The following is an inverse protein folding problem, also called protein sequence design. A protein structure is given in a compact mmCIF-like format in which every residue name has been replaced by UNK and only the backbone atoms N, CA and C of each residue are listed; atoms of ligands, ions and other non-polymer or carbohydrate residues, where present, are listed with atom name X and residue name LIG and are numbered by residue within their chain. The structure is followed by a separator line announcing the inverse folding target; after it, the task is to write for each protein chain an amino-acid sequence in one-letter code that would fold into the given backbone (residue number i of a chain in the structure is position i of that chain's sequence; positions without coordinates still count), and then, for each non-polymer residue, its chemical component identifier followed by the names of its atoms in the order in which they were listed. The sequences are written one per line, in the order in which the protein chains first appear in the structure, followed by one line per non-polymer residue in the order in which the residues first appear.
data_IF_896074755451
#
_entry.id   IF_896074755451
#
_cell.length_a   1.000
_cell.length_b   1.000
_cell.length_c   1.000
_cell.angle_alpha   90.00
_cell.angle_beta   90.00
_cell.angle_gamma   90.00
#
_symmetry.space_group_name_H-M   'P 1'
#
loop_
_entity.id
_entity.type
_entity.pdbx_description
1 polymer ?
#
# COMPACT_ATOMS: atom_id res chain seq x y z
N UNK A 1 -5.29 7.01 -1.03
CA UNK A 1 -4.12 5.76 -0.47
C UNK A 1 -4.15 5.41 0.65
N UNK A 2 -4.81 3.72 0.73
CA UNK A 2 -5.19 2.68 1.72
C UNK A 2 -3.47 3.03 2.70
N UNK A 3 -3.45 2.40 3.88
CA UNK A 3 -2.47 2.55 4.59
C UNK A 3 -2.09 0.93 4.50
N UNK A 4 -0.73 0.35 4.22
CA UNK A 4 -0.80 -0.68 4.76
C UNK A 4 0.08 -1.04 5.57
N UNK A 5 -0.91 -1.73 6.70
CA UNK A 5 -0.56 -1.96 8.09
C UNK A 5 0.49 -3.27 8.03
N UNK A 6 -0.12 -4.12 7.30
CA UNK A 6 1.04 -5.98 6.94
C UNK A 6 1.47 -6.26 6.06
N UNK A 7 2.76 -6.76 5.93
CA UNK A 7 2.87 -7.37 4.72
C UNK A 7 3.83 -8.60 4.64
N UNK A 8 3.02 -9.67 4.63
CA UNK A 8 4.13 -10.59 4.94
C UNK A 8 4.31 -11.34 6.17
N UNK A 9 5.18 -11.87 6.27
CA UNK A 9 5.67 -11.97 7.88
C UNK A 9 6.81 -10.53 8.09
N UNK A 10 6.78 -9.62 7.73
CA UNK A 10 7.69 -8.76 8.23
C UNK A 10 7.17 -7.32 8.95
N UNK A 11 7.92 -7.33 9.78
CA UNK A 11 8.11 -6.09 10.39
C UNK A 11 7.49 -4.80 10.11
N UNK A 12 6.19 -4.17 11.17
CA UNK A 12 5.68 -3.01 10.79
C UNK A 12 5.63 -2.47 11.84
N UNK A 13 5.76 -1.21 11.80
CA UNK A 13 5.76 0.16 12.54
C UNK A 13 4.59 0.06 13.39
N UNK A 14 3.08 -0.36 12.31
CA UNK A 14 1.77 -0.35 13.28
C UNK A 14 1.73 -1.39 14.19
N UNK A 15 2.02 -2.70 13.87
CA UNK A 15 2.29 -3.30 15.16
C UNK A 15 2.42 -2.69 16.72
N UNK A 16 3.44 -1.57 16.62
CA UNK A 16 3.72 -1.27 18.46
C UNK A 16 2.75 -0.47 18.16
N UNK A 17 2.52 0.87 17.84
CA UNK A 17 0.95 1.66 17.71
C UNK A 17 0.15 1.75 16.57
N UNK A 18 -0.53 1.17 16.26
CA UNK A 18 -1.08 1.86 15.06
C UNK A 18 -2.11 2.75 15.39
N UNK A 19 -2.52 3.48 16.35
CA UNK A 19 -3.02 5.22 16.26
C UNK A 19 -1.92 6.01 16.17
N UNK A 20 -0.62 6.02 16.76
CA UNK A 20 0.19 6.79 16.21
C UNK A 20 0.82 6.98 15.22
N UNK A 21 1.15 5.29 14.62
CA UNK A 21 0.92 5.61 12.98
C UNK A 21 0.33 5.97 11.88
N UNK A 22 -1.08 5.62 11.98
CA UNK A 22 -1.83 6.29 11.16
C UNK A 22 -2.39 7.39 11.07
N UNK A 23 -2.18 8.29 12.21
CA UNK A 23 -2.38 9.58 12.15
C UNK A 23 -0.70 10.35 11.65
N UNK A 24 0.45 9.74 12.12
CA UNK A 24 1.95 10.40 11.27
C UNK A 24 1.72 9.94 10.03
N UNK A 25 0.97 8.78 9.44
CA UNK A 25 0.81 8.83 7.85
C UNK A 25 0.31 9.85 7.22
N UNK A 26 -0.81 10.45 8.12
CA UNK A 26 -1.86 10.99 7.40
C UNK A 26 -0.94 12.36 7.23
N UNK A 27 -0.67 13.18 8.16
CA UNK A 27 -0.38 14.18 8.58
C UNK A 27 1.16 14.01 7.59
N UNK A 28 2.39 12.99 7.03
CA UNK A 28 3.31 13.25 6.68
C UNK A 28 2.87 13.07 5.02
N UNK A 29 1.67 12.52 4.91
CA UNK A 29 1.07 12.69 3.23
C UNK A 29 1.08 13.78 3.29
N UNK A 30 0.08 14.34 3.97
CA UNK A 30 0.04 15.79 3.72
C UNK A 30 0.82 16.94 3.11
N UNK A 31 1.19 17.07 4.55
CA UNK A 31 2.76 18.04 4.15
C UNK A 31 3.53 17.73 3.11
N UNK A 32 3.77 16.42 2.92
CA UNK A 32 4.49 16.29 1.66
C UNK A 32 3.90 16.90 0.09
N UNK A 33 2.53 16.40 0.32
CA UNK A 33 2.10 16.89 -1.02
C UNK A 33 1.76 18.48 -1.21
N UNK A 34 1.91 19.01 -0.15
CA UNK A 34 1.94 20.65 0.31
C UNK A 34 2.74 20.97 -0.20
N UNK A 35 4.04 20.80 0.17
CA UNK A 35 5.47 21.14 -0.04
C UNK A 35 5.75 21.10 -1.66
N UNK A 36 5.57 19.59 -1.94
CA UNK A 36 5.88 19.18 -3.50
C UNK A 36 4.55 19.97 -4.41
N UNK A 37 3.53 20.18 -4.08
CA UNK A 37 2.51 21.05 -4.83
C UNK A 37 3.00 22.96 -4.65
N UNK A 38 3.53 23.07 -4.06
CA UNK A 38 3.66 24.69 -4.00
C UNK A 38 4.88 25.12 -4.72
N UNK A 39 5.80 24.14 -4.34
CA UNK A 39 7.48 23.92 -4.93
C UNK A 39 7.03 24.16 -6.88
N UNK A 40 5.52 23.43 -7.22
CA UNK A 40 5.69 22.66 -8.51
C UNK A 40 4.86 24.10 -8.96
N UNK A 41 3.85 24.97 -8.21
CA UNK A 41 3.35 26.15 -8.73
C UNK A 41 4.48 27.03 -8.89
N UNK A 42 5.23 27.74 -8.12
CA UNK A 42 6.44 28.33 -7.81
C UNK A 42 7.61 28.14 -9.48
N UNK A 43 7.64 26.96 -9.59
CA UNK A 43 8.29 27.35 -10.93
C UNK A 43 7.26 27.34 -12.16
N UNK A 44 6.30 27.36 -11.78
CA UNK A 44 5.89 27.26 -13.21
C UNK A 44 5.43 28.90 -13.51
N UNK A 45 5.29 29.75 -12.30
CA UNK A 45 5.35 31.36 -12.19
C UNK A 45 6.60 31.74 -12.92
N UNK A 46 7.77 31.05 -12.29
CA UNK A 46 9.29 31.56 -12.85
C UNK A 46 9.36 31.10 -14.34
N UNK A 47 8.61 30.16 -14.87
CA UNK A 47 8.83 29.90 -16.19
C UNK A 47 7.73 30.86 -17.17
N UNK A 48 7.12 30.79 -16.59
CA UNK A 48 5.77 32.20 -17.05
C UNK A 48 6.19 33.74 -17.20
N UNK A 49 7.12 33.89 -16.57
CA UNK A 49 7.66 35.73 -16.48
C UNK A 49 8.70 35.58 -17.72
N UNK A 50 8.64 36.17 -19.20
CA UNK A 50 9.52 36.25 -20.27
C UNK A 50 10.15 37.21 -19.50
N UNK A 51 11.75 36.66 -18.88
CA UNK A 51 13.06 37.16 -19.03
C UNK A 51 13.03 39.22 -19.19
N UNK A 52 12.12 39.99 -18.13
CA UNK A 52 12.47 40.83 -18.23
C UNK A 52 13.56 41.05 -16.54
N UNK A 53 14.85 41.90 -17.10
CA UNK A 53 15.70 42.70 -15.90
C UNK A 53 15.24 43.38 -14.85
N UNK A 54 15.46 42.99 -14.21
CA UNK A 54 15.95 44.06 -12.95
C UNK A 54 14.48 44.71 -12.11
N UNK A 55 14.21 43.99 -10.85
CA UNK A 55 14.43 44.75 -9.53
C UNK A 55 14.41 44.05 -8.16
N UNK A 56 15.84 43.87 -7.24
CA UNK A 56 16.04 43.91 -5.84
C UNK A 56 15.45 44.67 -5.46
N UNK A 57 13.98 44.23 -4.86
CA UNK A 57 13.20 44.92 -3.78
C UNK A 57 11.94 44.28 -3.58
N UNK A 58 11.48 44.11 -2.44
CA UNK A 58 10.02 43.95 -2.16
C UNK A 58 9.25 42.18 -2.29
N UNK A 59 10.30 40.93 -1.70
CA UNK A 59 10.00 40.08 -1.50
C UNK A 59 10.48 39.43 0.01
N UNK A 60 10.46 40.34 0.73
CA UNK A 60 10.16 40.08 2.35
C UNK A 60 9.31 40.09 2.62
N UNK A 61 8.43 38.85 3.31
CA UNK A 61 7.41 38.49 3.87
C UNK A 61 7.04 36.87 4.02
N UNK A 62 7.32 35.87 3.18
CA UNK A 62 6.74 34.55 3.81
C UNK A 62 8.49 34.06 3.68
N UNK A 63 9.32 34.36 3.62
CA UNK A 63 10.72 33.18 3.79
C UNK A 63 10.59 33.15 5.11
N UNK A 64 9.90 32.42 6.04
CA UNK A 64 9.87 31.72 7.28
C UNK A 64 10.05 30.12 7.28
N UNK A 65 11.19 29.62 7.16
CA UNK A 65 11.23 27.98 6.93
C UNK A 65 10.07 26.94 6.29
N UNK A 66 10.70 26.45 5.54
CA UNK A 66 11.03 24.97 5.38
C UNK A 66 12.22 24.53 4.25
N UNK A 67 13.46 24.74 4.28
CA UNK A 67 14.62 24.16 3.44
C UNK A 67 15.33 22.71 3.75
N UNK A 68 15.09 22.38 5.25
CA UNK A 68 15.60 21.16 5.39
C UNK A 68 14.97 19.82 4.74
N UNK A 69 13.18 19.98 5.08
CA UNK A 69 12.68 18.58 4.60
C UNK A 69 13.17 17.96 2.65
N UNK A 70 12.79 19.55 2.19
CA UNK A 70 13.28 19.26 0.80
C UNK A 70 14.49 19.00 0.52
N UNK A 71 15.69 19.07 1.11
CA UNK A 71 17.23 18.69 0.90
C UNK A 71 16.98 17.27 1.30
N UNK A 72 16.59 17.24 2.50
CA UNK A 72 16.16 15.32 2.58
C UNK A 72 15.51 14.57 1.75
N UNK A 73 14.95 15.18 1.47
CA UNK A 73 14.25 14.31 0.28
C UNK A 73 14.66 14.31 -1.47
N UNK A 74 15.54 14.78 -1.42
CA UNK A 74 16.38 14.80 -2.79
C UNK A 74 17.49 13.97 -2.55
N UNK A 75 18.01 14.23 -0.81
CA UNK A 75 19.17 12.90 -0.49
C UNK A 75 18.35 11.83 -0.43
N UNK A 76 16.88 11.44 -0.09
CA UNK A 76 16.25 9.91 -0.22
C UNK A 76 16.31 9.60 -1.42
N UNK A 77 15.36 10.45 -2.68
CA UNK A 77 15.90 10.34 -4.29
C UNK A 77 17.34 9.59 -4.60
N UNK A 78 18.57 10.37 -4.43
CA UNK A 78 19.79 9.90 -4.42
C UNK A 78 20.17 8.79 -3.97
N UNK A 79 19.78 8.23 -3.07
CA UNK A 79 19.80 6.91 -2.10
C UNK A 79 19.05 5.89 -2.42
N UNK A 80 17.85 6.15 -3.49
CA UNK A 80 17.07 5.12 -3.34
C UNK A 80 17.44 4.60 -4.72
N UNK A 81 18.46 5.44 -5.90
CA UNK A 81 18.56 4.92 -6.86
C UNK A 81 19.85 4.52 -7.03
N UNK A 82 20.60 4.84 -6.01
CA UNK A 82 21.99 3.80 -5.65
C UNK A 82 21.93 2.63 -5.26
N UNK A 83 21.06 2.14 -4.46
CA UNK A 83 21.09 1.14 -3.98
C UNK A 83 20.16 -0.16 -4.62
N UNK A 84 19.99 0.26 -5.79
CA UNK A 84 19.59 -0.93 -6.38
C UNK A 84 20.06 -0.45 -7.99
N UNK A 85 21.72 -0.23 -8.21
CA UNK A 85 22.44 -0.05 -9.33
C UNK A 85 24.27 -0.35 -8.39
N UNK A 86 24.41 -1.36 -6.98
CA UNK A 86 25.63 -1.71 -7.17
C UNK A 86 26.03 -2.75 -7.73
N UNK A 87 25.49 -3.67 -9.12
CA UNK A 87 25.23 -4.62 -9.16
C UNK A 87 26.18 -4.53 -11.29
N UNK A 88 26.17 -2.89 -11.71
CA UNK A 88 26.72 -2.10 -13.05
C UNK A 88 27.56 -0.85 -12.45
N UNK A 89 28.64 -1.23 -12.00
CA UNK A 89 29.50 -0.23 -12.15
C UNK A 89 30.84 -0.66 -13.41
N UNK A 90 30.65 -0.11 -14.63
CA UNK A 90 31.59 -0.53 -15.34
C UNK A 90 31.24 0.48 -16.40
N UNK A 91 31.69 1.60 -16.51
CA UNK A 91 31.61 2.83 -17.73
C UNK A 91 30.34 3.94 -17.89
N UNK A 92 30.28 4.76 -17.11
CA UNK A 92 29.97 5.89 -18.13
C UNK A 92 30.24 7.56 -17.96
N UNK A 93 30.73 8.38 -18.33
CA UNK A 93 31.43 9.50 -18.26
C UNK A 93 30.53 10.70 -17.50
N UNK A 94 31.00 11.57 -17.70
CA UNK A 94 31.07 12.72 -16.27
C UNK A 94 30.20 14.04 -17.53
N UNK A 95 29.25 13.19 -17.94
CA UNK A 95 28.50 14.62 -18.49
C UNK A 95 26.82 14.24 -18.39
N UNK A 96 26.44 15.23 -17.81
CA UNK A 96 24.87 15.48 -17.36
C UNK A 96 24.12 14.73 -15.96
N UNK A 97 24.78 15.80 -15.12
CA UNK A 97 23.92 15.91 -14.01
C UNK A 97 23.21 16.53 -14.20
N UNK A 98 22.10 16.29 -14.96
CA UNK A 98 20.47 16.61 -15.37
C UNK A 98 19.73 16.33 -14.00
N UNK A 99 19.17 17.27 -13.23
CA UNK A 99 18.49 17.21 -12.18
C UNK A 99 17.07 16.40 -12.42
N UNK A 100 16.84 15.48 -11.94
CA UNK A 100 15.28 15.10 -12.81
C UNK A 100 14.57 15.67 -12.73
N UNK A 101 14.19 15.99 -14.28
CA UNK A 101 12.95 16.92 -14.76
C UNK A 101 11.76 16.88 -13.84
N UNK A 102 11.42 17.93 -13.70
CA UNK A 102 10.06 18.76 -12.93
C UNK A 102 8.98 18.00 -13.83
N UNK A 103 7.76 17.15 -13.00
CA UNK A 103 7.21 16.76 -14.48
C UNK A 103 6.47 18.08 -14.96
N UNK A 104 5.92 18.31 -16.10
CA UNK A 104 5.51 19.69 -16.54
C UNK A 104 3.56 19.91 -16.04
N UNK A 105 3.20 18.43 -15.81
CA UNK A 105 1.95 18.78 -15.69
C UNK A 105 1.73 18.17 -14.50
N UNK A 106 0.67 18.87 -13.89
CA UNK A 106 0.06 18.23 -11.86
C UNK A 106 0.05 17.25 -12.10
N UNK A 107 -1.02 16.37 -13.12
CA UNK A 107 -1.13 14.54 -13.09
C UNK A 107 0.30 14.18 -12.68
N UNK A 108 0.83 14.41 -13.96
CA UNK A 108 2.71 13.90 -13.55
C UNK A 108 3.22 14.12 -11.90
N UNK A 109 2.85 15.11 -11.37
CA UNK A 109 3.99 15.02 -9.86
C UNK A 109 2.63 14.17 -9.42
N UNK A 110 1.16 14.38 -9.62
CA UNK A 110 0.39 13.63 -8.45
C UNK A 110 0.87 12.12 -8.80
N UNK A 111 1.02 11.54 -9.80
CA UNK A 111 1.84 10.16 -10.21
C UNK A 111 2.80 10.02 -9.37
N UNK A 112 3.83 10.99 -9.43
CA UNK A 112 4.98 10.58 -8.65
C UNK A 112 5.00 10.64 -7.51
N UNK A 113 4.26 11.38 -6.67
CA UNK A 113 3.92 11.25 -5.33
C UNK A 113 3.64 10.06 -4.93
N UNK A 114 2.62 9.80 -5.61
CA UNK A 114 1.57 8.17 -4.93
C UNK A 114 2.54 7.03 -5.31
N UNK A 115 3.92 7.28 -5.86
CA UNK A 115 4.92 6.45 -6.39
C UNK A 115 5.72 6.30 -5.12
N UNK A 116 6.08 7.87 -5.17
CA UNK A 116 7.26 8.26 -3.73
C UNK A 116 6.54 7.27 -2.51
N UNK A 117 5.22 7.87 -2.10
CA UNK A 117 4.05 7.91 -1.16
C UNK A 117 4.53 5.86 -1.00
N UNK A 118 3.77 5.07 -2.33
CA UNK A 118 3.72 3.96 -2.01
C UNK A 118 4.87 3.22 -1.67
N UNK A 119 6.32 3.47 -1.70
CA UNK A 119 7.39 3.05 -1.69
C UNK A 119 7.98 3.26 -0.32
N UNK A 120 7.42 4.42 0.65
CA UNK A 120 7.36 5.00 2.13
C UNK A 120 6.86 4.08 2.60
N UNK A 121 5.56 3.59 1.76
CA UNK A 121 4.75 2.75 2.90
C UNK A 121 5.15 1.09 2.92
N UNK A 122 5.89 0.84 1.41
CA UNK A 122 6.44 -0.66 1.98
C UNK A 122 7.94 -0.51 2.21
N UNK A 123 8.25 0.50 2.84
CA UNK A 123 9.49 0.47 4.27
C UNK A 123 8.42 0.61 5.83
N UNK A 124 7.72 1.23 5.73
CA UNK A 124 6.72 1.52 6.82
C UNK A 124 6.21 -0.33 7.57
N UNK A 125 6.03 -1.07 6.72
CA UNK A 125 5.61 -2.11 6.26
C UNK A 125 6.71 -3.55 6.61
N UNK A 126 8.04 -2.62 6.51
CA UNK A 126 9.12 -3.90 6.71
C UNK A 126 10.21 -3.28 7.71
N UNK A 127 10.04 -2.53 7.74
CA UNK A 127 11.02 -2.11 8.98
C UNK A 127 10.29 -1.36 10.42
N UNK A 128 10.70 -1.43 11.44
CA UNK A 128 10.00 -0.92 12.63
C UNK A 128 11.75 0.05 13.42
N UNK A 129 11.12 -0.01 14.41
CA UNK A 129 12.19 1.25 15.38
C UNK A 129 13.65 0.50 15.76
N UNK A 130 13.11 -0.55 15.99
CA UNK A 130 14.39 -1.34 16.77
C UNK A 130 14.67 -3.12 15.59
N UNK A 131 13.79 -2.97 14.41
CA UNK A 131 14.05 -4.35 13.74
C UNK A 131 13.66 -3.90 12.52
N UNK A 132 14.25 -4.67 11.26
CA UNK A 132 14.40 -4.79 9.70
C UNK A 132 14.19 -5.97 9.63
N UNK A 133 12.95 -6.17 8.28
CA UNK A 133 12.81 -7.42 7.60
C UNK A 133 12.91 -7.36 6.13
N UNK A 134 13.98 -8.05 5.70
CA UNK A 134 14.63 -8.40 4.44
C UNK A 134 13.34 -8.64 3.22
N UNK A 135 13.39 -7.46 3.01
CA UNK A 135 11.67 -7.47 1.92
C UNK A 135 12.12 -8.00 0.69
N UNK A 136 11.51 -9.21 0.21
CA UNK A 136 11.44 -9.57 -0.95
C UNK A 136 11.19 -8.56 -2.56
N UNK A 137 12.01 -8.53 -2.79
CA UNK A 137 11.39 -7.36 -4.45
C UNK A 137 10.35 -7.63 -5.30
N UNK A 138 9.88 -8.63 -4.94
CA UNK A 138 8.73 -8.71 -5.96
C UNK A 138 7.11 -8.00 -5.17
N UNK A 139 7.54 -7.96 -4.08
CA UNK A 139 6.45 -6.53 -3.60
C UNK A 139 6.57 -5.16 -4.27
N UNK A 140 7.54 -4.67 -4.58
CA UNK A 140 8.08 -3.60 -5.06
C UNK A 140 7.21 -3.78 -6.88
N UNK A 141 7.56 -4.74 -7.24
CA UNK A 141 6.19 -4.69 -8.34
C UNK A 141 5.40 -5.40 -8.58
N UNK A 142 4.25 -5.70 -7.74
CA UNK A 142 2.87 -6.40 -7.07
C UNK A 142 2.14 -5.49 -8.12
N UNK A 143 1.20 -5.31 -9.38
CA UNK A 143 0.51 -4.69 -9.62
C UNK A 143 -0.78 -4.90 -8.41
N UNK A 144 -0.85 -5.66 -8.53
CA UNK A 144 -2.11 -5.70 -7.47
C UNK A 144 -1.91 -4.76 -5.76
N UNK A 145 -0.90 -5.10 -5.07
CA UNK A 145 -0.43 -4.39 -4.06
C UNK A 145 -0.26 -3.02 -4.02
N UNK A 146 0.34 -2.53 -5.55
CA UNK A 146 0.25 -1.10 -5.70
C UNK A 146 -1.24 -0.62 -5.76
N UNK A 147 -2.38 -1.42 -6.72
CA UNK A 147 -3.70 -0.64 -7.04
C UNK A 147 -4.68 -0.70 -5.80
N UNK A 148 -4.30 -1.62 -4.75
CA UNK A 148 -4.95 -1.36 -3.35
C UNK A 148 -4.28 -0.37 -2.65
N UNK A 149 -2.92 -0.29 -2.52
CA UNK A 149 -2.68 0.83 -1.77
C UNK A 149 -2.91 2.42 -2.43
N UNK A 150 -2.96 2.78 -3.55
CA UNK A 150 -2.40 4.14 -4.36
C UNK A 150 -4.27 4.19 -4.54
N UNK A 151 -5.01 3.17 -4.91
CA UNK A 151 -6.56 3.53 -5.68
C UNK A 151 -7.35 3.96 -4.45
N UNK A 152 -7.12 2.93 -3.25
CA UNK A 152 -8.14 3.33 -2.57
C UNK A 152 -7.77 4.36 -1.11
N UNK A 153 -8.82 4.89 -0.78
CA UNK A 153 -8.90 5.77 0.36
C UNK A 153 -7.89 5.74 1.64
N UNK A 154 -7.41 6.02 2.38
CA UNK A 154 -6.75 6.52 3.62
C UNK A 154 -7.40 6.12 4.68
N UNK A 155 -8.81 5.64 4.73
CA UNK A 155 -9.75 5.50 5.66
C UNK A 155 -9.70 3.77 5.73
N UNK A 156 -9.04 3.09 4.70
CA UNK A 156 -8.99 1.68 5.12
C UNK A 156 -7.46 1.43 5.37
N UNK A 157 -7.50 -0.20 6.26
CA UNK A 157 -6.24 -0.53 6.86
C UNK A 157 -6.16 -1.77 5.81
N UNK A 158 -5.00 -2.12 5.20
CA UNK A 158 -4.50 -2.88 4.02
C UNK A 158 -3.60 -4.20 4.94
N UNK A 159 -3.76 -5.27 4.92
CA UNK A 159 -3.01 -5.96 5.07
C UNK A 159 -3.13 -7.03 4.06
N UNK A 160 -1.45 -6.90 3.32
CA UNK A 160 -0.98 -7.76 2.49
C UNK A 160 -0.17 -9.35 2.45
N UNK A 161 -1.36 -10.75 2.65
CA UNK A 161 -0.89 -11.67 2.83
C UNK A 161 -0.10 -11.95 3.71
N UNK A 162 -0.43 -11.71 4.71
CA UNK A 162 -0.28 -11.55 6.19
C UNK A 162 0.05 -13.06 6.67
N UNK A 163 1.09 -13.03 7.59
CA UNK A 163 1.11 -14.51 8.11
C UNK A 163 1.36 -14.33 9.84
N UNK A 164 -0.22 -15.66 10.29
CA UNK A 164 -0.75 -15.73 11.52
C UNK A 164 -0.17 -16.62 12.05
N UNK A 165 0.23 -16.42 13.46
CA UNK A 165 0.58 -17.72 14.67
C UNK A 165 -0.90 -18.48 15.20
N UNK A 166 -0.99 -19.44 14.47
CA UNK A 166 -2.37 -19.72 15.37
C UNK A 166 -1.60 -21.22 15.53
N UNK A 167 -2.32 -21.54 17.23
CA UNK A 167 -1.98 -23.64 17.32
C UNK A 167 -0.75 -23.89 17.10
N UNK A 168 0.45 -22.47 17.22
CA UNK A 168 1.43 -22.99 17.07
C UNK A 168 2.08 -23.42 15.74
N UNK A 169 1.53 -23.03 14.96
CA UNK A 169 2.05 -22.92 13.40
C UNK A 169 1.64 -21.62 12.72
N UNK A 170 2.43 -21.24 11.94
CA UNK A 170 2.23 -20.16 10.69
C UNK A 170 1.59 -20.10 9.64
N UNK A 171 0.51 -19.37 9.91
CA UNK A 171 -0.93 -19.34 8.63
C UNK A 171 -0.89 -18.13 7.74
N UNK A 172 -0.11 -18.68 6.55
CA UNK A 172 -0.46 -17.65 5.32
C UNK A 172 -1.81 -17.28 5.14
N UNK A 173 -1.91 -16.09 5.35
CA UNK A 173 -3.39 -15.47 4.48
C UNK A 173 -3.50 -14.67 3.74
N UNK A 174 -4.59 -14.78 2.73
CA UNK A 174 -4.66 -13.61 1.36
C UNK A 174 -4.80 -12.25 1.97
N UNK A 175 -5.58 -11.88 1.35
CA UNK A 175 -5.39 -9.88 1.39
C UNK A 175 -6.44 -10.06 2.15
N UNK A 176 -6.34 -9.31 3.50
CA UNK A 176 -7.59 -8.87 4.72
C UNK A 176 -6.98 -6.92 4.50
N UNK A 177 -8.65 -6.35 3.87
CA UNK A 177 -9.07 -4.47 4.10
C UNK A 177 -10.26 -4.43 5.17
N UNK A 178 -9.90 -3.74 5.88
CA UNK A 178 -10.47 -3.64 6.55
C UNK A 178 -10.97 -2.05 6.42
N UNK A 179 -12.50 -1.62 6.45
CA UNK A 179 -12.77 -0.46 6.27
C UNK A 179 -13.78 -0.52 7.42
N UNK A 180 -14.33 1.20 7.45
CA UNK A 180 -14.45 1.48 8.70
C UNK A 180 -16.05 0.81 8.77
N UNK A 181 -16.70 0.02 8.17
CA UNK A 181 -18.01 -1.23 8.10
C UNK A 181 -17.53 -2.39 8.07
N UNK A 182 -16.93 -2.79 7.52
CA UNK A 182 -16.80 -4.02 7.24
C UNK A 182 -15.40 -4.57 7.14
N UNK A 183 -15.14 -5.85 7.15
CA UNK A 183 -13.86 -6.11 6.70
C UNK A 183 -13.76 -7.45 5.46
N UNK A 184 -13.13 -6.94 4.40
CA UNK A 184 -12.97 -7.84 3.45
C UNK A 184 -11.77 -8.68 3.63
N UNK A 185 -12.46 -10.07 3.55
CA UNK A 185 -11.27 -10.53 2.67
C UNK A 185 -11.56 -11.27 1.12
N UNK A 186 -10.18 -11.28 0.72
CA UNK A 186 -10.10 -10.84 -0.64
C UNK A 186 -9.25 -11.89 -1.05
N UNK A 187 -9.32 -12.84 -1.93
CA UNK A 187 -8.46 -13.58 -2.45
C UNK A 187 -8.57 -13.41 -3.79
N UNK A 188 -7.12 -12.88 -4.51
CA UNK A 188 -6.98 -12.76 -6.22
C UNK A 188 -7.01 -14.13 -6.97
N UNK A 189 -7.59 -14.46 -8.11
CA UNK A 189 -7.31 -15.43 -8.94
C UNK A 189 -6.87 -15.09 -9.78
N UNK A 190 -5.50 -15.11 -10.08
CA UNK A 190 -5.07 -15.04 -11.20
C UNK A 190 -4.73 -15.85 -12.35
N UNK A 191 -5.62 -15.59 -13.63
CA UNK A 191 -5.86 -16.40 -14.53
C UNK A 191 -4.98 -15.74 -16.06
N UNK A 192 -5.42 -16.50 -17.56
CA UNK A 192 -4.68 -16.15 -18.74
C UNK A 192 -5.76 -15.52 -19.08
N UNK A 193 -5.78 -14.28 -19.74
CA UNK A 193 -6.63 -13.26 -20.28
C UNK A 193 -7.48 -13.56 -21.04
N UNK A 194 -8.82 -13.22 -20.58
CA UNK A 194 -9.86 -14.05 -21.24
C UNK A 194 -10.48 -15.18 -20.63
N UNK A 195 -9.52 -16.14 -19.40
CA UNK A 195 -10.14 -16.87 -18.74
C UNK A 195 -11.16 -17.23 -18.52
N UNK A 196 -12.23 -18.26 -18.30
CA UNK A 196 -13.48 -18.44 -17.93
C UNK A 196 -13.58 -19.24 -16.73
N UNK A 197 -14.08 -19.07 -15.64
CA UNK A 197 -13.86 -19.83 -14.33
C UNK A 197 -15.28 -20.32 -14.04
N UNK A 198 -15.18 -21.53 -14.35
CA UNK A 198 -16.54 -22.38 -13.74
C UNK A 198 -16.19 -23.33 -12.55
N UNK A 199 -16.85 -23.84 -11.41
CA UNK A 199 -17.26 -24.56 -10.54
C UNK A 199 -17.44 -25.65 -11.43
N UNK A 200 -16.73 -27.06 -11.02
CA UNK A 200 -16.54 -28.25 -11.03
C UNK A 200 -17.00 -29.15 -9.93
N UNK A 201 -16.27 -28.51 -8.92
CA UNK A 201 -16.59 -29.37 -7.61
C UNK A 201 -16.56 -28.35 -6.28
N UNK A 202 -16.51 -28.84 -5.24
CA UNK A 202 -16.33 -27.98 -3.73
C UNK A 202 -15.18 -27.72 -3.83
N UNK A 203 -13.86 -28.14 -4.36
CA UNK A 203 -12.53 -28.35 -4.01
C UNK A 203 -11.82 -27.81 -5.76
N UNK A 204 -12.59 -28.10 -6.45
CA UNK A 204 -11.70 -27.98 -7.79
C UNK A 204 -12.44 -27.08 -8.78
N UNK A 205 -11.86 -25.97 -9.09
CA UNK A 205 -12.58 -25.21 -10.39
C UNK A 205 -12.15 -25.40 -12.00
N UNK A 206 -13.25 -25.06 -12.64
CA UNK A 206 -12.12 -25.22 -14.03
C UNK A 206 -12.06 -24.05 -14.88
N UNK A 207 -10.62 -23.52 -15.45
CA UNK A 207 -10.45 -22.81 -16.29
C UNK A 207 -10.17 -22.97 -17.24
N UNK A 208 -11.34 -22.33 -18.40
CA UNK A 208 -11.73 -22.45 -19.83
C UNK A 208 -10.55 -21.55 -20.49
N UNK A 209 -9.65 -21.94 -21.00
CA UNK A 209 -8.35 -20.44 -21.89
C UNK A 209 -8.36 -21.27 -23.64
N UNK A 210 -9.29 -20.68 -24.20
CA UNK A 210 -9.19 -20.75 -25.96
C UNK A 210 -9.13 -22.73 -26.62
N UNK A 211 -10.79 -22.74 -25.52
CA UNK A 211 -10.76 -24.43 -25.73
C UNK A 211 -10.13 -25.66 -24.73
N UNK A 212 -9.36 -25.27 -23.96
CA UNK A 212 -8.69 -26.14 -22.74
C UNK A 212 -9.12 -25.91 -22.23
N UNK A 213 -9.37 -26.95 -21.55
CA UNK A 213 -9.76 -27.17 -19.63
C UNK A 213 -8.79 -27.32 -18.92
N UNK A 214 -8.27 -26.53 -17.68
CA UNK A 214 -7.13 -26.82 -16.65
C UNK A 214 -8.16 -26.81 -15.70
N UNK A 215 -7.91 -28.27 -15.06
CA UNK A 215 -8.66 -28.10 -13.53
C UNK A 215 -7.31 -26.81 -12.21
N UNK A 216 -7.79 -26.52 -11.33
CA UNK A 216 -7.48 -26.14 -10.68
C UNK A 216 -8.25 -26.08 -8.97
N UNK A 217 -7.38 -25.69 -8.12
CA UNK A 217 -7.85 -25.50 -6.87
C UNK A 217 -9.33 -24.13 -6.49
N UNK A 218 -9.75 -24.31 -5.97
CA UNK A 218 -11.20 -23.61 -5.29
C UNK A 218 -10.78 -22.81 -4.59
N UNK A 219 -10.81 -21.08 -4.82
CA UNK A 219 -10.03 -20.19 -4.18
C UNK A 219 -11.15 -19.42 -3.05
N UNK A 220 -12.31 -20.75 -2.91
CA UNK A 220 -12.86 -20.52 -1.76
C UNK A 220 -12.39 -21.27 -0.63
N UNK A 221 -11.05 -22.21 -0.74
CA UNK A 221 -10.53 -23.07 0.32
C UNK A 221 -9.65 -21.85 1.19
N UNK A 222 -8.97 -20.85 0.27
CA UNK A 222 -7.80 -20.25 0.68
C UNK A 222 -8.61 -19.20 1.63
N UNK A 223 -10.02 -18.69 0.63
CA UNK A 223 -10.93 -17.32 1.46
C UNK A 223 -11.54 -17.99 3.00
N UNK A 224 -11.53 -19.13 2.58
CA UNK A 224 -12.77 -19.93 3.78
C UNK A 224 -11.63 -20.08 4.68
N UNK A 225 -10.38 -20.53 4.79
CA UNK A 225 -9.26 -20.22 5.57
C UNK A 225 -9.16 -19.03 6.46
N UNK A 226 -8.77 -18.27 5.25
CA UNK A 226 -8.73 -16.67 6.17
C UNK A 226 -9.93 -16.07 6.62
N UNK A 227 -11.18 -16.10 6.20
CA UNK A 227 -12.14 -15.86 7.38
C UNK A 227 -12.55 -16.80 8.67
N UNK A 228 -12.12 -18.03 8.25
CA UNK A 228 -12.24 -19.00 9.68
C UNK A 228 -10.85 -18.55 10.67
N UNK A 229 -9.85 -17.69 10.51
CA UNK A 229 -9.12 -17.17 11.38
C UNK A 229 -9.47 -15.69 11.42
N UNK A 230 -10.03 -14.93 10.71
CA UNK A 230 -10.11 -13.41 11.20
C UNK A 230 -11.50 -13.25 11.97
N UNK A 231 -12.14 -13.84 11.54
CA UNK A 231 -13.61 -13.88 12.42
C UNK A 231 -13.38 -14.78 13.74
N UNK A 232 -13.03 -15.32 14.17
CA UNK A 232 -12.91 -15.39 15.67
C UNK A 232 -12.44 -14.68 16.34
N UNK A 233 -10.93 -13.85 15.59
CA UNK A 233 -10.60 -13.02 16.50
C UNK A 233 -11.10 -11.67 16.65
N UNK A 234 -11.74 -11.32 15.48
CA UNK A 234 -12.80 -10.29 15.52
C UNK A 234 -13.30 -10.42 16.52
N UNK A 235 -14.27 -11.18 16.43
CA UNK A 235 -15.59 -11.79 17.71
C UNK A 235 -14.77 -11.47 18.87
N UNK A 236 -13.14 -12.44 19.14
CA UNK A 236 -12.99 -12.38 20.46
C UNK A 236 -12.70 -10.35 20.90
N UNK A 237 -12.55 -10.01 20.10
CA UNK A 237 -11.76 -8.28 20.29
C UNK A 237 -13.32 -7.83 20.83
N UNK A 238 -14.21 -8.14 20.26
CA UNK A 238 -15.53 -7.01 20.51
C UNK A 238 -16.12 -6.43 19.83
N UNK A 239 -15.32 -6.72 18.13
CA UNK A 239 -15.52 -6.07 16.92
C UNK A 239 -16.79 -6.43 16.19
N UNK A 240 -17.73 -5.77 16.01
CA UNK A 240 -18.95 -5.97 15.89
C UNK A 240 -18.96 -5.58 14.12
N UNK A 241 -18.03 -5.70 13.17
CA UNK A 241 -17.75 -5.76 12.22
C UNK A 241 -17.88 -6.76 10.79
N UNK A 242 -19.13 -6.98 10.12
CA UNK A 242 -18.87 -8.42 9.58
C UNK A 242 -17.49 -8.46 8.13
N UNK A 243 -17.88 -9.59 8.37
CA UNK A 243 -16.44 -10.25 7.28
C UNK A 243 -17.19 -10.69 6.01
N UNK A 244 -17.00 -9.69 4.92
CA UNK A 244 -17.35 -10.08 3.74
C UNK A 244 -16.04 -10.90 2.79
N UNK A 245 -16.79 -11.98 1.99
CA UNK A 245 -15.90 -12.97 1.28
C UNK A 245 -16.09 -12.49 0.07
N UNK A 246 -14.88 -12.46 -0.55
CA UNK A 246 -14.33 -11.54 -2.05
C UNK A 246 -13.59 -12.34 -2.55
N UNK A 247 -13.72 -12.46 -4.23
CA UNK A 247 -12.72 -13.15 -4.98
C UNK A 247 -12.78 -12.71 -6.35
N UNK A 248 -11.88 -12.04 -6.29
CA UNK A 248 -11.16 -11.37 -7.42
C UNK A 248 -10.71 -11.76 -8.79
N UNK A 249 -11.20 -12.05 -9.99
CA UNK A 249 -10.81 -12.64 -10.79
C UNK A 249 -9.88 -11.47 -11.95
N UNK A 250 -8.68 -11.08 -12.01
CA UNK A 250 -8.05 -10.27 -12.60
C UNK A 250 -8.07 -10.23 -13.97
N UNK A 251 -7.86 -10.93 -14.69
CA UNK A 251 -8.04 -11.17 -15.99
C UNK A 251 -9.23 -12.18 -16.69
N UNK A 252 -10.10 -12.49 -15.44
CA UNK A 252 -10.82 -13.53 -15.96
C UNK A 252 -12.51 -13.58 -15.75
N UNK A 253 -13.09 -14.10 -16.41
CA UNK A 253 -15.07 -13.94 -16.21
C UNK A 253 -15.59 -15.76 -14.85
N UNK A 254 -16.28 -15.30 -14.08
CA UNK A 254 -16.66 -15.97 -13.21
C UNK A 254 -18.50 -16.54 -14.63
N UNK A 255 -18.42 -18.14 -14.83
CA UNK A 255 -19.50 -18.28 -15.77
C UNK A 255 -20.24 -19.56 -13.74
N UNK A 256 -20.72 -18.15 -13.08
CA UNK A 256 -21.21 -19.30 -11.82
C UNK A 256 -22.95 -19.41 -11.92
N UNK A 257 -23.39 -20.26 -12.09
CA UNK A 257 -25.30 -20.29 -12.01
C UNK A 257 -25.30 -20.51 -10.60
N UNK A 258 -26.03 -19.08 -10.28
CA UNK A 258 -26.59 -18.97 -9.19
C UNK A 258 -26.27 -19.43 -7.74
N UNK A 259 -24.86 -19.61 -6.81
CA UNK A 259 -24.68 -20.19 -5.94
C UNK A 259 -25.00 -19.29 -4.66
N UNK A 260 -25.68 -19.94 -3.88
CA UNK A 260 -26.21 -18.84 -2.64
C UNK A 260 -25.26 -19.14 -1.52
N UNK A 261 -23.98 -18.64 -2.05
CA UNK A 261 -22.58 -18.33 -0.31
C UNK A 261 -22.40 -17.24 -0.39
N UNK A 262 -22.42 -16.67 0.83
CA UNK A 262 -22.09 -15.28 0.81
C UNK A 262 -20.84 -14.08 0.72
N UNK A 263 -20.20 -15.23 -0.59
CA UNK A 263 -19.17 -14.87 -1.10
C UNK A 263 -19.69 -14.01 -2.86
N UNK A 264 -18.86 -12.54 -2.53
CA UNK A 264 -18.67 -11.76 -3.45
C UNK A 264 -17.86 -12.02 -4.65
N UNK A 265 -17.97 -12.35 -5.69
CA UNK A 265 -17.55 -12.64 -7.09
C UNK A 265 -17.20 -11.47 -7.52
N UNK A 266 -16.30 -10.83 -8.01
CA UNK A 266 -15.81 -9.67 -8.96
C UNK A 266 -14.53 -10.07 -10.30
N UNK A 267 -15.36 -9.95 -11.64
CA UNK A 267 -15.00 -9.97 -12.89
C UNK A 267 -14.22 -9.11 -12.90
N UNK A 268 -13.42 -8.97 -14.06
CA UNK A 268 -12.81 -8.24 -14.81
C UNK A 268 -13.82 -6.90 -14.82
N UNK A 269 -14.82 -7.14 -15.67
CA UNK A 269 -15.60 -6.30 -15.98
C UNK A 269 -16.17 -5.33 -14.50
N UNK A 270 -16.15 -6.03 -13.42
CA UNK A 270 -16.80 -5.35 -12.13
C UNK A 270 -15.45 -5.01 -11.58
N UNK A 271 -14.61 -4.99 -11.58
CA UNK A 271 -13.17 -4.68 -10.99
C UNK A 271 -13.40 -2.89 -10.64
N UNK A 272 -13.96 -2.22 -12.02
CA UNK A 272 -13.80 -0.63 -11.90
C UNK A 272 -14.66 -0.14 -11.16
N UNK A 273 -16.07 -0.82 -10.83
CA UNK A 273 -17.25 0.08 -10.56
C UNK A 273 -16.81 -0.85 -9.24
N UNK A 274 -16.46 -2.07 -8.42
CA UNK A 274 -16.12 -2.47 -7.10
C UNK A 274 -14.93 -1.47 -6.27
N UNK A 275 -13.93 -1.03 -7.17
CA UNK A 275 -13.31 0.05 -6.85
C UNK A 275 -13.71 1.49 -6.92
N UNK A 276 -14.32 1.31 -7.39
CA UNK A 276 -14.88 3.01 -6.99
C UNK A 276 -16.49 3.22 -6.02
N UNK A 277 -16.95 2.27 -5.35
CA UNK A 277 -17.62 1.93 -4.51
C UNK A 277 -16.66 2.00 -3.30
N UNK A 278 -15.72 1.27 -3.13
CA UNK A 278 -14.21 1.70 -2.42
C UNK A 278 -14.26 2.82 -1.86
N UNK A 279 -13.99 3.82 -3.47
CA UNK A 279 -13.26 4.97 -3.00
C UNK A 279 -14.69 6.09 -2.86
N UNK A 280 -15.69 5.79 -3.00
CA UNK A 280 -16.89 6.53 -2.50
C UNK A 280 -17.37 6.60 -0.85
N UNK A 281 -16.49 5.74 -0.24
CA UNK A 281 -16.71 5.23 1.13
C UNK A 281 -15.46 6.16 2.01
N UNK A 282 -16.68 7.53 2.66
CA UNK A 282 -16.17 8.56 3.22
C UNK A 282 -16.08 8.83 4.51
N UNK A 283 -16.54 7.45 5.30
CA UNK A 283 -16.61 7.51 6.83
C UNK A 283 -14.92 7.58 7.44
N UNK A 284 -14.61 8.58 7.88
CA UNK A 284 -13.23 8.20 8.82
C UNK A 284 -12.98 6.76 9.45
N UNK A 285 -11.91 6.68 9.58
CA UNK A 285 -11.53 5.78 10.40
C UNK A 285 -12.30 5.86 12.13
N UNK A 286 -12.74 4.69 12.30
CA UNK A 286 -13.83 4.27 13.53
C UNK A 286 -12.92 3.84 14.68
N UNK A 287 -13.33 3.90 15.90
CA UNK A 287 -12.63 2.86 16.72
C UNK A 287 -13.00 1.60 17.04
N UNK A 288 -13.69 1.19 16.09
CA UNK A 288 -13.87 -0.08 16.23
C UNK A 288 -13.33 -1.03 14.90
N UNK A 289 -13.09 -0.14 13.82
CA UNK A 289 -12.01 -0.42 12.58
C UNK A 289 -10.84 -0.56 13.57
N UNK A 290 -9.90 0.46 14.26
CA UNK A 290 -8.67 0.49 15.04
C UNK A 290 -8.44 -1.05 16.03
N UNK A 291 -9.50 -1.02 16.71
CA UNK A 291 -9.67 -2.38 17.88
C UNK A 291 -9.72 -3.37 16.96
N UNK A 292 -10.08 -3.56 15.81
CA UNK A 292 -10.14 -4.63 14.84
C UNK A 292 -8.62 -5.07 14.28
N UNK A 293 -8.18 -3.95 14.04
CA UNK A 293 -6.54 -3.85 13.23
C UNK A 293 -5.62 -4.01 14.42
N UNK A 294 -5.62 -3.83 15.29
CA UNK A 294 -4.96 -4.18 16.81
C UNK A 294 -5.19 -5.15 17.33
N UNK A 295 -5.94 -5.94 16.80
CA UNK A 295 -6.44 -7.73 17.58
C UNK A 295 -6.01 -8.30 16.63
N UNK A 296 -5.85 -7.89 15.09
CA UNK A 296 -5.33 -8.68 14.17
C UNK A 296 -3.71 -8.52 14.16
N UNK A 297 -3.75 -7.47 14.04
CA UNK A 297 -1.73 -7.58 14.60
C UNK A 297 -1.18 -7.69 15.43
N UNK A 298 -1.85 -8.50 16.60
CA UNK A 298 -1.59 -8.25 17.82
C UNK A 298 -1.08 -10.30 17.80
N UNK A 299 -1.97 -10.93 16.54
CA UNK A 299 -1.64 -12.46 16.37
C UNK A 299 -0.90 -12.89 15.00
N UNK A 300 -0.40 -12.01 14.59
CA UNK A 300 0.51 -11.44 13.22
C UNK A 300 2.02 -12.01 13.83
N UNK A 301 2.47 -12.84 13.09
CA UNK A 301 3.74 -13.67 12.90
C UNK A 301 5.01 -12.14 12.03
N UNK A 302 6.18 -11.87 13.04
CA UNK A 302 7.17 -10.97 12.19
C UNK A 302 7.96 -11.42 12.60
N UNK A 303 9.04 -11.89 11.17
CA UNK A 303 10.34 -12.26 11.27
C UNK A 303 11.70 -11.37 10.83
N UNK A 304 11.92 -10.71 12.16
CA UNK A 304 12.79 -9.72 11.55
C UNK A 304 14.11 -9.45 12.03
N UNK A 305 15.62 -9.08 11.41
CA UNK A 305 16.85 -8.90 12.19
C UNK A 305 16.55 -7.43 12.85
N UNK A 306 17.13 -7.91 14.38
CA UNK A 306 17.33 -7.16 15.23
C UNK A 306 18.23 -5.16 14.36
N UNK A 307 17.93 -4.39 14.32
CA UNK A 307 19.21 -3.09 13.96
C UNK A 307 19.78 -3.12 14.39
N UNK A 308 21.26 -2.60 14.00
CA UNK A 308 22.14 -2.27 14.26
C UNK A 308 22.00 -0.55 14.63
N UNK A 309 22.23 -0.45 15.97
CA UNK A 309 21.43 1.58 16.54
C UNK A 309 22.56 2.40 15.54
N UNK A 310 22.34 2.26 14.39
CA UNK A 310 22.72 3.51 13.55
C UNK A 310 22.29 5.00 13.90
N UNK A 311 23.00 5.87 13.91
CA UNK A 311 22.55 6.90 14.58
C UNK A 311 21.67 7.94 13.70
N UNK A 312 20.94 7.25 12.61
CA UNK A 312 19.08 7.65 12.20
C UNK A 312 18.13 7.92 13.41
N UNK A 313 18.45 7.85 14.62
CA UNK A 313 17.62 7.33 15.98
C UNK A 313 17.38 9.09 16.46
N UNK A 314 18.31 10.29 15.90
CA UNK A 314 18.05 11.26 16.07
C UNK A 314 17.54 12.35 15.21
N UNK A 315 16.93 11.86 14.30
CA UNK A 315 16.25 12.43 13.54
C UNK A 315 14.38 12.36 13.84
N UNK A 316 14.28 10.89 14.42
CA UNK A 316 12.86 11.18 14.60
C UNK A 316 12.29 11.33 15.86
N UNK A 317 13.15 11.62 16.37
CA UNK A 317 13.02 11.57 17.53
C UNK A 317 13.08 13.51 18.69
N UNK A 318 13.03 14.66 17.13
CA UNK A 318 13.10 15.64 18.14
C UNK A 318 11.67 16.16 18.48
N UNK A 319 11.07 16.01 19.78
CA UNK A 319 9.91 16.93 20.26
C UNK A 319 9.86 18.91 19.66
N UNK A 320 9.34 18.48 18.61
CA UNK A 320 8.84 20.56 18.29
C UNK A 320 8.66 20.97 19.65
N UNK A 321 9.16 21.60 19.88
CA UNK A 321 8.65 22.60 21.57
C UNK A 321 7.88 23.56 20.60
#
# INVERSE_FOLDING_TARGET
MAQLIKLDEYASRYEYDLKRYTSQFTRLKREKWYYLENEWRQRQLVESEPNDELDDEDTDWFATEPNKFVQLFQKMKRKMYTKDAELLEEDLDEEEKQLPSFPATLEALKQQFLEETFHSQLRWASTSLLEESRMHPKYKWDEWLRTFVTQIPDNYLLMYKPVFFIKNAPIQLDIVLLSPTEVYCITLLEGTKNSVFSVSSERFWLEYIEKKQKKRLSPLITLNRTTSVVGPILKKAGSTLPVKKVVLATDGFFDLQAQGHSVEYIDKRRIASWMEKLKRHSSPLKKNQVMAAEALLAHCQTVAIPREPDEEILIDEEPLK
#
